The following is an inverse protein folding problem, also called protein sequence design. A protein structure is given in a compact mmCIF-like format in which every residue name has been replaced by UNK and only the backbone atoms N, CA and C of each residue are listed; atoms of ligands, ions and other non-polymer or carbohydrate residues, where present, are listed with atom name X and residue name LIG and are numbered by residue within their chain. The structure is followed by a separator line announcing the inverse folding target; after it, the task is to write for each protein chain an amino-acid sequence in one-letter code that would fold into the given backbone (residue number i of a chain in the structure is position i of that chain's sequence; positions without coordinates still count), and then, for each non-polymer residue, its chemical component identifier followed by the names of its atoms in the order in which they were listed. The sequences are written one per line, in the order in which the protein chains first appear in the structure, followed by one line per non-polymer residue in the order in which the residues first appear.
data_IF_325975704533
#
_entry.id   IF_325975704533
#
_cell.length_a   1.000
_cell.length_b   1.000
_cell.length_c   1.000
_cell.angle_alpha   90.00
_cell.angle_beta   90.00
_cell.angle_gamma   90.00
#
_symmetry.space_group_name_H-M   'P 1'
#
loop_
_entity.id
_entity.type
_entity.pdbx_description
1 polymer ?
#
# COMPACT_ATOMS: atom_id res chain seq x y z
N UNK A 1 -2.51 -25.47 -10.89
CA UNK A 1 -3.14 -24.16 -10.48
C UNK A 1 -3.74 -24.22 -9.44
N UNK A 2 -3.04 -24.81 -8.30
CA UNK A 2 -3.29 -25.10 -6.98
C UNK A 2 -3.56 -23.70 -6.00
N UNK A 3 -4.67 -23.42 -5.68
CA UNK A 3 -5.39 -22.15 -4.87
C UNK A 3 -5.59 -22.68 -3.21
N UNK A 4 -4.10 -22.03 -1.93
CA UNK A 4 -4.28 -22.28 -0.88
C UNK A 4 -4.90 -20.92 -0.41
N UNK A 5 -6.69 -21.38 -0.20
CA UNK A 5 -7.16 -19.65 0.69
C UNK A 5 -6.34 -20.07 1.98
N UNK A 6 -6.13 -18.83 2.41
CA UNK A 6 -6.06 -18.08 3.80
C UNK A 6 -6.29 -16.47 3.28
N UNK A 7 -7.54 -16.19 3.83
CA UNK A 7 -8.07 -14.92 4.22
C UNK A 7 -7.93 -14.81 3.04
N UNK A 8 -9.68 -14.58 2.28
CA UNK A 8 -10.12 -13.91 0.83
C UNK A 8 -9.82 -12.45 1.14
N UNK A 9 -8.94 -11.80 0.72
CA UNK A 9 -8.44 -10.44 0.35
C UNK A 9 -8.67 -10.62 -1.08
N UNK A 10 -9.72 -10.41 -1.70
CA UNK A 10 -10.09 -10.65 -3.05
C UNK A 10 -9.69 -9.09 -3.54
N UNK A 11 -8.38 -8.70 -4.32
CA UNK A 11 -7.65 -7.53 -4.25
C UNK A 11 -8.30 -7.42 -5.82
N UNK A 12 -9.62 -6.94 -6.36
CA UNK A 12 -9.55 -6.10 -7.57
C UNK A 12 -9.08 -4.86 -7.48
N UNK A 13 -7.64 -5.18 -7.58
CA UNK A 13 -6.90 -4.07 -7.63
C UNK A 13 -5.96 -4.10 -9.01
N UNK A 14 -5.62 -3.06 -9.89
CA UNK A 14 -4.79 -3.48 -11.09
C UNK A 14 -3.38 -4.14 -10.10
N UNK A 15 -2.12 -4.03 -11.23
CA UNK A 15 -1.09 -4.57 -10.96
C UNK A 15 -0.31 -4.45 -9.84
N UNK A 16 -0.43 -2.59 -10.44
CA UNK A 16 0.18 -1.79 -9.01
C UNK A 16 -0.06 -2.14 -7.53
N UNK A 17 -1.50 -1.92 -7.42
CA UNK A 17 -2.00 -2.11 -6.24
C UNK A 17 -1.35 -3.26 -5.76
N UNK A 18 -1.90 -4.16 -6.58
CA UNK A 18 -1.06 -5.79 -5.88
C UNK A 18 0.18 -5.50 -5.29
N UNK A 19 1.05 -5.36 -6.41
CA UNK A 19 2.15 -4.50 -5.85
C UNK A 19 2.61 -3.94 -4.42
N UNK A 20 1.71 -2.53 -4.34
CA UNK A 20 1.30 -1.96 -3.20
C UNK A 20 1.09 -2.50 -1.90
N UNK A 21 0.07 -3.55 -2.11
CA UNK A 21 -0.43 -3.96 -1.09
C UNK A 21 0.45 -5.76 0.04
N UNK A 22 0.87 -6.01 -1.47
CA UNK A 22 2.32 -6.47 -0.85
C UNK A 22 3.08 -5.80 0.16
N UNK A 23 3.79 -4.97 -0.79
CA UNK A 23 4.85 -4.31 -0.21
C UNK A 23 4.20 -3.36 1.26
N UNK A 24 3.35 -3.01 1.37
CA UNK A 24 3.13 -2.62 2.26
C UNK A 24 2.76 -3.44 3.68
N UNK A 25 1.97 -4.85 3.44
CA UNK A 25 1.72 -5.45 4.51
C UNK A 25 3.03 -6.23 4.93
N UNK A 26 4.12 -6.18 3.93
CA UNK A 26 5.73 -6.18 4.10
C UNK A 26 6.53 -5.58 5.03
N UNK A 27 6.28 -4.12 5.53
CA UNK A 27 6.50 -3.29 6.08
C UNK A 27 5.73 -2.67 7.35
N UNK A 28 3.99 -3.46 7.38
CA UNK A 28 3.28 -3.39 8.51
C UNK A 28 4.06 -3.82 9.85
N UNK A 29 4.19 -3.73 10.98
CA UNK A 29 4.37 -4.24 12.33
C UNK A 29 3.59 -5.77 12.39
N UNK A 30 4.34 -6.56 12.91
CA UNK A 30 3.65 -7.59 13.71
C UNK A 30 2.35 -7.57 14.19
N UNK A 31 1.38 -7.89 13.65
CA UNK A 31 -0.20 -7.72 14.27
C UNK A 31 -0.85 -6.81 13.73
N UNK A 32 -0.73 -6.14 12.92
CA UNK A 32 -1.91 -4.59 12.25
C UNK A 32 -2.35 -5.07 10.93
N UNK A 33 -3.51 -4.83 10.34
CA UNK A 33 -4.05 -4.89 9.30
C UNK A 33 -3.61 -3.88 8.66
N UNK A 34 -2.61 -4.05 7.47
CA UNK A 34 -1.76 -2.79 6.55
C UNK A 34 -2.90 -3.04 5.48
N UNK A 35 -3.10 -1.71 4.61
CA UNK A 35 -3.64 -1.68 3.40
C UNK A 35 -2.89 -0.64 2.37
N UNK A 36 -2.38 -1.27 1.49
CA UNK A 36 -2.19 -0.38 0.36
C UNK A 36 -3.46 0.41 -0.42
N UNK A 37 -3.85 1.98 -0.25
CA UNK A 37 -4.59 2.95 -0.47
C UNK A 37 -3.79 3.86 -1.58
N UNK A 38 -4.48 3.94 -2.82
CA UNK A 38 -3.91 4.79 -4.08
C UNK A 38 -4.22 6.24 -3.75
N UNK A 39 -3.00 7.10 -4.15
CA UNK A 39 -2.85 8.29 -4.13
C UNK A 39 -2.85 9.29 -5.40
N UNK A 40 -3.91 9.98 -5.23
CA UNK A 40 -3.83 11.04 -6.57
C UNK A 40 -2.57 11.92 -6.73
N UNK A 41 -1.76 11.91 -7.27
CA UNK A 41 -0.88 13.11 -7.22
C UNK A 41 -0.99 14.57 -7.26
N UNK A 42 -0.68 15.49 -6.69
CA UNK A 42 -1.18 16.87 -5.69
C UNK A 42 -2.65 17.23 -5.08
N UNK A 43 -2.78 15.53 -4.73
CA UNK A 43 -4.17 15.15 -3.64
C UNK A 43 -3.40 15.51 -2.19
N UNK A 44 -4.75 14.76 -1.80
CA UNK A 44 -4.25 15.21 -0.12
C UNK A 44 -3.60 14.30 0.44
N UNK A 45 -2.85 14.24 1.59
CA UNK A 45 -1.12 13.69 2.13
C UNK A 45 -1.68 12.18 2.49
N UNK A 46 -1.07 11.44 2.31
CA UNK A 46 -1.25 9.94 2.68
C UNK A 46 -1.60 9.91 4.25
N UNK A 47 -0.92 10.57 4.99
CA UNK A 47 -1.80 11.23 6.93
C UNK A 47 -2.79 11.49 6.60
N UNK A 48 -3.65 12.45 5.85
CA UNK A 48 -5.04 12.97 5.53
C UNK A 48 -5.91 11.47 5.16
N UNK A 49 -5.59 10.51 4.13
CA UNK A 49 -6.34 9.45 3.02
C UNK A 49 -6.56 8.29 4.43
N UNK A 50 -5.15 8.20 5.13
CA UNK A 50 -4.94 7.48 6.07
C UNK A 50 -6.28 7.42 7.74
N UNK A 51 -6.25 8.83 7.66
CA UNK A 51 -7.17 9.44 8.63
C UNK A 51 -8.44 8.75 8.62
N UNK A 52 -8.63 8.90 7.36
CA UNK A 52 -9.73 9.19 6.39
C UNK A 52 -10.87 7.72 5.51
N UNK A 53 -10.00 6.82 5.99
CA UNK A 53 -10.42 5.57 5.57
C UNK A 53 -11.13 4.79 7.07
N UNK A 54 -12.34 4.75 6.69
CA UNK A 54 -13.77 4.07 7.42
C UNK A 54 -13.34 2.55 7.70
N UNK A 55 -12.58 1.77 7.48
CA UNK A 55 -12.74 0.20 7.69
C UNK A 55 -11.01 -0.15 7.30
N UNK A 56 -10.58 -0.72 7.87
CA UNK A 56 -9.31 -1.61 7.58
C UNK A 56 -9.25 -2.89 8.21
N UNK A 57 -10.64 -3.21 9.04
CA UNK A 57 -10.29 -4.73 9.87
C UNK A 57 -10.99 -5.55 8.87
N UNK A 58 -10.89 -6.72 9.03
CA UNK A 58 -11.24 -7.86 9.26
C UNK A 58 -11.57 -8.36 10.88
N UNK A 59 -12.86 -8.18 10.87
CA UNK A 59 -13.07 -8.09 12.57
C UNK A 59 -12.19 -8.09 13.92
N UNK A 60 -11.95 -7.08 14.29
CA UNK A 60 -11.94 -6.49 15.22
C UNK A 60 -10.59 -7.58 16.21
N UNK A 61 -9.76 -6.89 16.48
CA UNK A 61 -8.53 -6.72 17.80
C UNK A 61 -7.96 -5.18 17.95
N UNK A 62 -8.38 -4.10 17.68
CA UNK A 62 -8.57 -2.72 17.91
C UNK A 62 -9.49 -1.75 18.02
N UNK A 63 -10.87 -1.62 18.16
CA UNK A 63 -11.89 -1.25 17.96
C UNK A 63 -11.40 0.16 18.45
N UNK A 64 -11.82 1.23 17.71
CA UNK A 64 -11.65 2.71 17.95
C UNK A 64 -9.77 3.46 17.23
N UNK A 65 -9.17 2.47 17.02
CA UNK A 65 -8.13 2.86 16.45
C UNK A 65 -8.06 3.53 15.20
N UNK A 66 -7.87 4.63 14.80
CA UNK A 66 -7.95 4.87 13.45
C UNK A 66 -6.10 4.62 12.86
N UNK A 67 -6.62 4.68 11.70
CA UNK A 67 -5.56 4.12 10.41
C UNK A 67 -4.75 5.22 10.22
N UNK A 68 -3.48 5.12 10.90
CA UNK A 68 -2.45 5.85 10.15
C UNK A 68 -1.02 5.58 9.20
N UNK A 69 -0.60 6.43 8.92
CA UNK A 69 0.43 6.10 7.58
C UNK A 69 1.43 5.73 8.17
N UNK A 70 2.00 4.83 7.61
CA UNK A 70 3.41 4.27 8.61
C UNK A 70 4.30 4.25 7.22
N UNK A 71 3.88 4.67 5.95
CA UNK A 71 4.96 4.48 4.10
C UNK A 71 3.94 4.75 3.04
N UNK A 72 4.48 5.79 2.56
CA UNK A 72 4.54 6.49 0.70
C UNK A 72 5.49 5.44 0.07
N UNK A 73 4.90 4.24 -0.86
CA UNK A 73 5.32 4.30 -1.96
C UNK A 73 5.02 5.24 -3.59
N UNK A 74 6.01 4.94 -4.16
CA UNK A 74 6.00 5.49 -5.75
C UNK A 74 6.42 4.22 -6.37
N UNK A 75 5.34 3.59 -7.33
CA UNK A 75 5.06 2.56 -8.14
C UNK A 75 5.16 3.25 -9.33
N UNK A 76 6.83 3.02 -10.32
CA UNK A 76 6.91 3.96 -11.45
C UNK A 76 6.02 2.91 -12.50
N UNK A 77 5.16 3.59 -13.55
CA UNK A 77 4.63 3.01 -14.48
C UNK A 77 5.41 2.32 -15.16
N UNK A 78 6.76 3.06 -15.68
CA UNK A 78 7.17 2.52 -16.65
C UNK A 78 7.97 0.71 -16.37
N UNK A 79 7.53 -0.03 -17.12
CA UNK A 79 8.07 -1.23 -16.47
C UNK A 79 8.81 -2.12 -17.43
N UNK A 80 9.91 -2.82 -17.03
CA UNK A 80 10.69 -3.42 -18.09
C UNK A 80 9.64 -5.14 -18.67
N UNK A 81 10.61 -5.89 -19.19
CA UNK A 81 9.68 -7.57 -19.63
C UNK A 81 9.61 -7.56 -18.22
N UNK A 82 8.30 -8.84 -18.32
CA UNK A 82 8.04 -9.54 -17.05
C UNK A 82 8.39 -10.86 -16.85
N UNK A 83 8.88 -11.67 -16.42
CA UNK A 83 9.06 -12.97 -16.08
C UNK A 83 10.06 -13.39 -16.92
N UNK A 84 11.50 -12.28 -17.21
CA UNK A 84 12.47 -12.12 -17.98
C UNK A 84 13.31 -12.74 -16.95
N UNK A 85 14.21 -13.58 -17.16
CA UNK A 85 15.64 -13.50 -16.28
C UNK A 85 16.09 -12.68 -16.10
N UNK A 86 17.04 -11.99 -15.38
CA UNK A 86 17.99 -10.94 -15.21
C UNK A 86 17.91 -9.54 -15.67
N UNK A 87 16.04 -9.59 -15.73
CA UNK A 87 15.81 -8.19 -16.03
C UNK A 87 15.12 -7.11 -14.46
N UNK A 88 15.00 -6.21 -15.07
CA UNK A 88 14.10 -5.56 -13.77
C UNK A 88 13.02 -5.41 -14.52
N UNK A 89 12.06 -5.88 -13.98
CA UNK A 89 10.48 -5.89 -14.01
C UNK A 89 10.26 -4.03 -13.74
N UNK A 90 10.58 -3.90 -12.96
CA UNK A 90 9.99 -2.95 -12.16
C UNK A 90 10.84 -1.85 -11.40
N UNK A 91 10.87 -0.52 -11.45
CA UNK A 91 11.21 0.04 -10.24
C UNK A 91 10.62 0.79 -9.14
N UNK A 92 10.24 0.69 -8.18
CA UNK A 92 9.84 0.82 -7.09
C UNK A 92 10.70 1.92 -6.30
N UNK A 93 10.31 3.15 -4.81
CA UNK A 93 10.49 3.81 -4.17
C UNK A 93 9.71 3.94 -2.84
N UNK A 94 10.33 4.07 -1.93
CA UNK A 94 9.99 4.06 -0.15
C UNK A 94 10.26 5.35 -0.36
N UNK A 95 9.28 5.94 0.81
CA UNK A 95 10.10 7.41 1.19
C UNK A 95 10.43 7.50 2.79
N UNK A 96 9.92 6.42 3.00
CA UNK A 96 9.91 6.89 4.69
C UNK A 96 8.41 7.55 5.04
N UNK A 97 8.69 7.90 6.55
CA UNK A 97 7.67 8.84 7.25
C UNK A 97 7.50 10.17 6.50
N UNK A 98 8.14 10.81 5.94
CA UNK A 98 8.55 11.89 4.89
C UNK A 98 7.30 11.59 3.75
N UNK A 99 7.08 10.17 3.37
CA UNK A 99 6.09 9.78 2.65
C UNK A 99 4.57 10.94 2.80
N UNK A 100 4.37 10.61 4.29
CA UNK A 100 2.91 10.18 4.64
C UNK A 100 2.62 11.38 4.50
N UNK A 101 3.60 13.06 4.85
CA UNK A 101 2.91 14.56 4.58
C UNK A 101 3.20 15.35 2.90
N UNK A 102 3.86 14.38 2.47
CA UNK A 102 4.23 14.93 1.03
C UNK A 102 2.69 14.59 0.26
N UNK A 103 2.62 16.17 -0.77
CA UNK A 103 0.98 16.45 -0.82
C UNK A 103 1.39 17.16 -2.46
N UNK A 104 2.05 17.34 -2.92
CA UNK A 104 2.88 18.04 -4.25
C UNK A 104 3.49 16.12 -5.37
N UNK A 105 4.44 16.17 -5.46
CA UNK A 105 5.06 14.92 -6.27
C UNK A 105 5.44 13.81 -5.11
N UNK A 106 4.77 12.88 -4.77
CA UNK A 106 5.11 11.93 -3.88
C UNK A 106 4.95 10.67 -4.11
N UNK A 107 4.13 9.75 -3.07
CA UNK A 107 3.98 7.94 -3.22
C UNK A 107 2.77 8.44 -3.89
N UNK A 108 2.16 7.22 -4.78
CA UNK A 108 1.15 6.88 -5.59
C UNK A 108 0.22 6.09 -4.82
N UNK A 109 0.76 5.52 -3.41
CA UNK A 109 0.27 4.73 -2.66
C UNK A 109 0.57 5.32 -1.16
N UNK A 110 -0.11 4.93 -0.82
CA UNK A 110 -0.11 5.10 1.17
C UNK A 110 -0.19 4.07 1.78
N UNK A 111 0.68 3.32 2.72
CA UNK A 111 0.51 2.09 3.39
C UNK A 111 -0.48 2.96 4.58
N UNK A 112 -1.45 2.06 4.88
CA UNK A 112 -1.95 2.50 6.44
C UNK A 112 -1.85 1.59 7.04
N UNK A 113 -2.16 1.53 8.37
CA UNK A 113 -1.96 0.29 9.27
C UNK A 113 -2.81 1.32 10.55
N UNK A 114 -3.65 0.13 11.20
CA UNK A 114 -4.15 -0.08 12.38
C UNK A 114 -3.46 -0.47 13.63
#
# INVERSE_FOLDING_TARGET
MYAYTIGTTVLAGGEDHTIAQAACTGMGSEKRYTAAIPRERGGKSCQDICSSVTDMDEETEYPGTKPYCIEGILIYQKKGPKDTLNTKWMNTWKYGAKGCVQTKWGPNFCCCSV
#
